data_IF_543956671063
#
_entry.id   IF_543956671063
#
_cell.length_a   1.000
_cell.length_b   1.000
_cell.length_c   1.000
_cell.angle_alpha   90.00
_cell.angle_beta   90.00
_cell.angle_gamma   90.00
#
_symmetry.space_group_name_H-M   'P 1'
#
loop_
_entity.id
_entity.type
_entity.pdbx_description
1 polymer ?
#
# COMPACT_ATOMS: atom_id res chain seq x y z
N UNK A 1 -49.15 25.07 19.42
CA UNK A 1 -48.62 25.25 19.77
C UNK A 1 -47.17 25.98 18.85
N UNK A 2 -46.54 27.22 18.82
CA UNK A 2 -45.62 27.76 17.98
C UNK A 2 -44.40 27.91 19.32
N UNK A 3 -44.48 27.41 20.27
CA UNK A 3 -43.52 27.37 21.01
C UNK A 3 -43.26 26.12 21.52
N UNK A 4 -43.95 25.13 20.85
CA UNK A 4 -43.28 23.78 21.30
C UNK A 4 -42.77 23.07 20.27
N UNK A 5 -41.09 22.42 21.04
CA UNK A 5 -40.35 22.05 20.08
C UNK A 5 -40.12 20.45 20.16
N UNK A 6 -40.81 19.61 19.36
CA UNK A 6 -40.30 18.08 19.47
C UNK A 6 -39.21 17.82 19.04
N UNK A 7 -38.24 17.39 19.38
CA UNK A 7 -36.82 16.61 19.60
C UNK A 7 -37.34 14.97 19.36
N UNK A 8 -36.88 14.58 18.12
CA UNK A 8 -37.12 13.41 17.74
C UNK A 8 -35.51 12.22 17.27
N UNK A 9 -35.73 11.26 18.05
CA UNK A 9 -34.54 10.44 17.44
C UNK A 9 -35.02 9.32 16.59
N UNK A 10 -34.87 8.60 15.33
CA UNK A 10 -35.21 7.61 14.52
C UNK A 10 -34.56 6.63 14.73
N UNK A 11 -33.53 6.33 15.86
CA UNK A 11 -32.72 5.17 15.75
C UNK A 11 -33.76 4.02 16.71
N UNK A 12 -34.09 3.22 15.83
CA UNK A 12 -35.12 1.55 16.37
C UNK A 12 -33.90 0.74 16.89
N UNK A 13 -34.62 -0.50 17.62
CA UNK A 13 -33.35 -1.50 18.05
C UNK A 13 -33.50 -2.11 16.45
N UNK A 14 -32.17 -2.53 16.34
CA UNK A 14 -31.24 -3.49 15.46
C UNK A 14 -32.32 -4.13 14.09
N UNK A 15 -33.74 -4.68 14.64
CA UNK A 15 -34.17 -5.69 13.92
C UNK A 15 -35.04 -4.55 13.26
N UNK A 16 -35.76 -3.82 13.72
CA UNK A 16 -37.10 -2.75 13.33
C UNK A 16 -37.18 -1.51 12.53
N UNK A 17 -35.44 -1.43 11.81
CA UNK A 17 -36.04 -0.43 11.00
C UNK A 17 -35.61 1.07 11.44
N UNK A 18 -35.74 2.32 10.79
CA UNK A 18 -35.72 4.00 10.97
C UNK A 18 -37.49 3.89 11.64
N UNK A 19 -37.62 4.37 12.48
CA UNK A 19 -38.96 5.41 13.04
C UNK A 19 -39.07 6.44 12.45
N UNK A 20 -40.22 7.10 12.35
CA UNK A 20 -40.56 8.13 12.18
C UNK A 20 -41.47 8.63 12.83
N UNK A 21 -41.02 10.32 13.53
CA UNK A 21 -42.24 11.51 14.19
C UNK A 21 -43.48 10.98 13.54
N UNK A 22 -44.07 11.06 14.91
CA UNK A 22 -45.77 11.15 14.77
C UNK A 22 -46.09 12.78 14.42
N UNK A 23 -47.13 12.93 13.45
CA UNK A 23 -47.45 13.93 13.16
C UNK A 23 -47.93 14.75 14.19
N UNK A 24 -47.51 15.81 14.70
CA UNK A 24 -48.14 16.83 15.77
C UNK A 24 -47.81 18.21 15.49
N UNK A 25 -49.05 19.37 16.45
CA UNK A 25 -48.75 20.68 15.75
C UNK A 25 -47.37 21.46 16.77
N UNK A 26 -46.68 21.03 16.56
CA UNK A 26 -44.92 20.78 17.20
C UNK A 26 -43.59 21.59 15.95
N UNK A 27 -42.70 22.31 16.12
CA UNK A 27 -41.45 22.04 15.04
C UNK A 27 -40.89 20.96 15.37
N UNK A 28 -41.14 19.96 14.65
CA UNK A 28 -40.26 18.97 14.86
C UNK A 28 -38.79 19.17 14.38
N UNK A 29 -37.86 18.55 15.14
CA UNK A 29 -36.50 18.57 14.88
C UNK A 29 -36.08 16.93 14.76
N UNK A 30 -35.46 16.42 13.66
CA UNK A 30 -35.19 14.58 13.46
C UNK A 30 -33.67 14.88 13.76
N UNK A 31 -33.10 14.21 14.98
CA UNK A 31 -31.43 14.08 15.39
C UNK A 31 -31.07 12.73 14.93
N UNK A 32 -30.64 12.71 13.73
CA UNK A 32 -29.86 11.48 12.91
C UNK A 32 -28.97 11.51 12.93
N UNK A 33 -28.03 10.25 12.74
CA UNK A 33 -26.74 9.64 11.91
C UNK A 33 -26.91 10.10 10.66
N UNK A 34 -25.90 10.32 9.97
CA UNK A 34 -25.60 10.96 8.55
C UNK A 34 -26.40 10.13 7.37
N UNK A 35 -26.79 8.78 8.13
CA UNK A 35 -27.66 7.82 7.01
C UNK A 35 -28.38 7.79 7.16
N UNK A 36 -28.61 7.90 5.58
CA UNK A 36 -30.38 8.22 4.82
C UNK A 36 -31.17 7.50 4.99
N UNK A 37 -30.98 6.05 5.51
CA UNK A 37 -32.02 5.09 6.41
C UNK A 37 -32.75 5.67 7.55
N UNK A 38 -32.10 6.65 8.17
CA UNK A 38 -33.12 7.62 9.41
C UNK A 38 -33.71 8.73 9.36
N UNK A 39 -33.50 9.01 7.82
CA UNK A 39 -34.21 10.89 7.90
C UNK A 39 -34.83 10.93 5.97
N UNK A 40 -34.74 10.04 5.33
CA UNK A 40 -35.14 10.19 4.32
C UNK A 40 -36.56 10.05 3.87
N UNK A 41 -37.61 9.30 4.43
CA UNK A 41 -39.07 9.17 4.78
C UNK A 41 -39.46 10.82 5.35
N UNK A 42 -39.12 11.13 6.43
CA UNK A 42 -39.06 12.20 6.83
C UNK A 42 -38.78 13.38 6.21
N UNK A 43 -37.62 13.69 5.29
CA UNK A 43 -37.29 14.46 4.66
C UNK A 43 -38.36 14.54 3.09
N UNK A 44 -38.89 13.21 2.79
CA UNK A 44 -39.77 13.70 1.48
C UNK A 44 -41.60 14.36 1.94
N UNK A 45 -41.76 14.56 3.17
CA UNK A 45 -42.74 15.54 3.99
C UNK A 45 -42.68 17.01 3.11
N UNK A 46 -43.60 17.72 2.26
CA UNK A 46 -43.82 18.65 1.96
C UNK A 46 -43.87 19.66 2.78
N UNK A 47 -43.77 19.92 4.74
CA UNK A 47 -43.24 20.93 5.06
C UNK A 47 -42.04 20.47 6.01
N UNK A 48 -41.12 20.21 4.94
CA UNK A 48 -39.61 20.06 5.66
C UNK A 48 -38.73 21.69 5.54
N UNK A 49 -38.59 22.51 6.10
CA UNK A 49 -37.63 23.49 6.41
C UNK A 49 -36.45 23.04 6.06
N UNK A 50 -35.49 22.11 6.29
CA UNK A 50 -34.31 21.71 5.07
C UNK A 50 -33.44 20.44 6.52
N UNK A 51 -32.24 20.67 5.85
CA UNK A 51 -31.43 19.60 6.45
C UNK A 51 -29.94 20.32 7.21
N UNK A 52 -29.94 20.35 8.31
CA UNK A 52 -28.16 20.81 9.07
C UNK A 52 -27.48 19.31 9.23
N UNK A 53 -26.73 19.90 9.21
CA UNK A 53 -25.28 18.96 9.84
C UNK A 53 -24.72 19.68 11.33
N UNK A 54 -24.39 18.50 11.64
CA UNK A 54 -23.89 18.66 13.39
C UNK A 54 -22.40 18.49 13.06
N UNK A 55 -21.39 18.80 13.24
CA UNK A 55 -20.14 18.87 13.25
C UNK A 55 -19.55 18.07 14.62
N UNK A 56 -18.56 17.20 14.48
CA UNK A 56 -18.10 16.76 15.87
C UNK A 56 -17.68 17.89 16.71
N UNK A 57 -17.26 17.65 18.20
CA UNK A 57 -16.98 18.89 19.16
C UNK A 57 -15.58 19.21 18.87
N UNK A 58 -15.40 20.24 19.08
CA UNK A 58 -13.89 20.84 19.08
C UNK A 58 -13.20 20.39 20.47
N UNK A 59 -11.58 20.53 20.30
CA UNK A 59 -10.88 20.12 21.56
C UNK A 59 -11.35 20.92 22.97
N UNK A 60 -11.01 22.14 22.81
CA UNK A 60 -11.71 23.15 23.43
C UNK A 60 -12.96 22.94 24.13
N UNK A 61 -14.17 22.92 23.37
CA UNK A 61 -15.29 21.87 24.03
C UNK A 61 -15.01 21.26 24.87
N UNK A 62 -14.59 20.07 24.39
CA UNK A 62 -14.30 18.87 25.39
C UNK A 62 -13.23 18.76 26.24
N UNK A 63 -12.19 19.76 26.55
CA UNK A 63 -12.06 20.41 27.33
C UNK A 63 -12.83 21.26 28.57
N UNK A 64 -13.33 22.51 28.09
CA UNK A 64 -14.63 22.96 28.45
C UNK A 64 -15.35 21.82 29.54
N UNK A 65 -15.90 20.74 28.83
CA UNK A 65 -16.57 19.82 29.77
C UNK A 65 -15.72 18.95 30.75
N UNK A 66 -14.74 18.65 30.64
CA UNK A 66 -14.20 17.78 31.52
C UNK A 66 -14.28 17.81 32.96
N UNK A 67 -14.30 19.36 33.46
CA UNK A 67 -14.66 19.49 34.96
C UNK A 67 -16.01 19.36 35.40
N UNK A 68 -16.61 18.98 34.61
CA UNK A 68 -18.01 18.51 34.91
C UNK A 68 -18.64 17.49 34.83
N UNK A 69 -17.82 16.45 33.92
CA UNK A 69 -17.77 15.12 33.91
C UNK A 69 -16.58 14.46 35.07
N UNK A 70 -15.88 15.42 35.57
CA UNK A 70 -14.60 14.56 35.80
C UNK A 70 -15.15 14.39 37.15
N UNK A 71 -16.41 15.31 37.95
CA UNK A 71 -17.63 15.20 39.06
C UNK A 71 -17.91 13.65 39.18
N UNK A 72 -18.37 13.05 37.95
CA UNK A 72 -18.76 11.43 38.21
C UNK A 72 -17.56 10.32 37.59
N UNK A 73 -16.79 10.48 36.92
CA UNK A 73 -15.64 10.11 36.67
C UNK A 73 -14.16 10.20 36.77
N UNK A 74 -13.72 10.14 37.76
CA UNK A 74 -12.38 10.61 38.37
C UNK A 74 -11.00 10.51 37.47
N UNK A 75 -11.74 9.32 36.63
CA UNK A 75 -10.59 8.50 36.13
C UNK A 75 -10.27 9.67 34.88
N UNK A 76 -11.12 10.35 34.68
CA UNK A 76 -10.90 11.35 33.16
C UNK A 76 -10.01 12.33 33.70
N UNK A 77 -8.19 12.04 33.59
CA UNK A 77 -7.66 13.65 33.99
C UNK A 77 -7.60 14.15 32.84
N UNK A 78 -6.65 15.55 33.23
CA UNK A 78 -6.39 16.34 31.74
C UNK A 78 -5.52 15.44 30.49
N UNK A 79 -4.82 14.43 31.02
CA UNK A 79 -3.87 13.36 30.08
C UNK A 79 -4.84 12.43 29.38
N UNK A 80 -5.49 11.73 30.60
CA UNK A 80 -6.67 10.56 29.66
C UNK A 80 -7.28 11.59 28.88
N UNK A 81 -7.82 12.66 29.04
CA UNK A 81 -8.55 13.55 27.82
C UNK A 81 -7.71 14.17 26.29
N UNK A 82 -6.72 14.04 27.04
CA UNK A 82 -5.66 14.43 25.60
C UNK A 82 -5.48 13.01 24.86
N UNK A 83 -4.87 11.80 25.35
CA UNK A 83 -4.94 10.48 25.01
C UNK A 83 -6.62 10.18 24.04
N UNK A 84 -7.60 10.31 24.60
CA UNK A 84 -8.75 10.14 23.78
C UNK A 84 -9.06 11.24 22.73
N UNK A 85 -9.16 12.32 22.94
CA UNK A 85 -8.70 13.60 21.80
C UNK A 85 -7.74 12.84 20.66
N UNK A 86 -6.30 12.72 21.22
CA UNK A 86 -5.70 11.94 20.04
C UNK A 86 -6.60 10.41 19.11
N UNK A 87 -7.53 9.90 20.00
CA UNK A 87 -7.49 8.76 19.76
C UNK A 87 -9.09 8.81 19.02
N UNK A 88 -10.03 9.70 19.16
CA UNK A 88 -10.88 9.86 18.86
C UNK A 88 -11.70 10.74 18.34
N UNK A 89 -10.35 11.85 18.08
CA UNK A 89 -10.86 13.16 17.76
C UNK A 89 -12.17 13.92 18.54
N UNK A 90 -12.89 14.42 17.90
CA UNK A 90 -14.03 15.37 18.29
C UNK A 90 -15.08 14.23 19.00
N UNK A 91 -15.53 13.32 19.26
CA UNK A 91 -16.92 12.25 19.12
C UNK A 91 -16.68 12.17 20.51
N UNK A 92 -17.29 12.90 21.06
CA UNK A 92 -17.95 13.41 22.68
C UNK A 92 -17.99 11.84 23.38
N UNK A 93 -19.04 11.42 22.79
CA UNK A 93 -19.40 9.95 23.04
C UNK A 93 -18.59 8.54 23.33
N UNK A 94 -17.26 8.75 22.23
CA UNK A 94 -16.20 7.57 22.53
C UNK A 94 -14.89 8.87 23.67
N UNK A 95 -15.08 9.74 24.01
CA UNK A 95 -14.29 10.47 24.47
C UNK A 95 -14.77 10.23 25.91
N UNK A 96 -15.80 10.32 26.40
CA UNK A 96 -16.52 10.94 27.49
C UNK A 96 -16.80 8.86 27.81
N UNK A 97 -16.55 7.86 27.36
CA UNK A 97 -16.73 6.41 27.40
C UNK A 97 -17.12 6.25 28.77
N UNK A 98 -17.75 5.55 29.69
CA UNK A 98 -17.56 4.56 30.72
C UNK A 98 -16.91 3.32 30.48
N UNK A 99 -16.98 2.82 29.40
CA UNK A 99 -16.04 1.39 28.89
C UNK A 99 -15.20 1.66 27.87
N UNK A 100 -13.98 2.27 28.30
CA UNK A 100 -13.14 2.93 27.13
C UNK A 100 -12.68 1.63 26.38
N UNK A 101 -12.60 0.46 27.17
CA UNK A 101 -12.18 -1.02 26.33
C UNK A 101 -13.17 -1.23 25.50
N UNK A 102 -13.75 -1.14 25.25
CA UNK A 102 -14.86 -1.69 24.30
C UNK A 102 -14.75 -0.42 23.46
N UNK A 103 -14.57 0.58 23.07
CA UNK A 103 -14.34 1.46 22.04
C UNK A 103 -13.33 1.67 21.42
N UNK A 104 -11.80 1.19 22.31
CA UNK A 104 -11.15 0.81 21.64
C UNK A 104 -10.93 -0.29 20.82
N UNK A 105 -11.39 -1.11 21.34
CA UNK A 105 -11.66 -2.50 20.50
C UNK A 105 -12.61 -2.25 19.16
N UNK A 106 -13.48 -1.51 19.27
CA UNK A 106 -14.35 -1.32 18.42
C UNK A 106 -13.68 -0.58 17.51
N UNK A 107 -12.65 0.59 17.60
CA UNK A 107 -12.20 1.62 16.59
C UNK A 107 -10.89 0.44 16.48
N UNK A 108 -10.24 -0.56 17.10
CA UNK A 108 -9.53 -1.46 16.90
C UNK A 108 -9.58 -2.26 15.39
N UNK A 109 -10.70 -3.02 15.56
CA UNK A 109 -11.86 -3.49 14.33
C UNK A 109 -12.46 -3.06 13.43
N UNK A 110 -11.85 -1.35 13.72
CA UNK A 110 -12.62 -1.22 12.32
C UNK A 110 -11.77 -0.17 10.98
N UNK A 111 -10.38 -0.35 11.85
CA UNK A 111 -9.07 -0.16 11.54
C UNK A 111 -8.47 -1.53 10.80
N UNK A 112 -8.54 -2.13 11.24
CA UNK A 112 -8.62 -3.74 10.61
C UNK A 112 -9.36 -4.24 9.87
N UNK A 113 -10.65 -3.90 9.63
CA UNK A 113 -12.17 -4.36 8.68
C UNK A 113 -12.14 -3.11 7.69
N UNK A 114 -11.62 -1.88 7.81
CA UNK A 114 -11.79 -0.73 7.25
C UNK A 114 -11.57 -1.14 5.53
N UNK A 115 -12.26 -0.42 4.60
CA UNK A 115 -11.35 -0.60 3.37
C UNK A 115 -12.02 0.71 2.81
N UNK A 116 -11.00 1.35 2.00
CA UNK A 116 -11.12 2.35 1.46
C UNK A 116 -12.26 2.92 0.44
N UNK A 117 -12.32 1.84 -0.10
CA UNK A 117 -14.11 2.08 -0.84
C UNK A 117 -15.12 2.57 0.32
N UNK A 118 -15.45 1.38 1.54
CA UNK A 118 -16.19 2.12 2.38
C UNK A 118 -16.06 3.76 2.87
N UNK A 119 -14.66 4.19 2.86
CA UNK A 119 -14.53 5.16 3.29
C UNK A 119 -14.92 6.08 1.98
N UNK A 120 -14.86 6.31 0.98
CA UNK A 120 -15.09 6.37 0.08
C UNK A 120 -16.89 6.76 -0.25
N UNK A 121 -17.48 5.53 0.16
CA UNK A 121 -19.07 5.77 -0.09
C UNK A 121 -19.47 6.58 1.19
N UNK A 122 -19.39 6.41 2.65
CA UNK A 122 -19.34 6.97 3.42
C UNK A 122 -19.46 8.60 3.18
N UNK A 123 -18.42 9.36 2.47
CA UNK A 123 -18.08 10.59 2.35
C UNK A 123 -19.10 10.82 0.98
N UNK A 124 -19.09 10.23 0.29
CA UNK A 124 -19.75 10.43 -1.23
C UNK A 124 -21.45 10.54 -1.33
N UNK A 125 -21.94 9.58 -0.37
CA UNK A 125 -23.02 9.15 -0.70
C UNK A 125 -23.87 9.36 0.54
N UNK A 126 -22.83 9.48 1.95
CA UNK A 126 -23.97 9.30 3.35
C UNK A 126 -24.62 7.84 3.26
N UNK A 127 -24.42 6.74 2.69
CA UNK A 127 -24.86 5.62 2.08
C UNK A 127 -25.37 4.62 3.64
N UNK A 128 -26.62 4.26 3.32
CA UNK A 128 -26.51 3.19 4.63
C UNK A 128 -26.06 2.01 4.43
N UNK A 129 -25.30 1.86 3.31
CA UNK A 129 -24.32 0.60 2.94
C UNK A 129 -22.93 0.46 3.39
N UNK A 130 -22.57 1.70 4.12
CA UNK A 130 -21.32 1.80 4.88
C UNK A 130 -20.99 0.87 5.90
N UNK A 131 -20.60 0.25 5.78
CA UNK A 131 -20.09 -0.74 7.29
C UNK A 131 -20.08 0.23 8.33
N UNK A 132 -20.95 -0.79 9.39
CA UNK A 132 -21.65 -0.33 10.74
C UNK A 132 -19.99 0.73 11.54
N UNK A 133 -18.84 0.39 11.22
CA UNK A 133 -17.43 0.55 11.71
C UNK A 133 -16.93 1.96 10.93
N UNK A 134 -17.56 2.38 9.95
CA UNK A 134 -16.96 3.46 9.10
C UNK A 134 -17.39 4.79 9.91
N UNK A 135 -18.14 5.26 10.65
CA UNK A 135 -18.34 6.21 11.68
C UNK A 135 -17.25 6.39 12.47
N UNK A 136 -16.34 5.07 13.02
CA UNK A 136 -14.84 5.15 14.30
C UNK A 136 -13.60 5.58 12.68
N UNK A 137 -13.89 5.65 11.61
CA UNK A 137 -12.96 5.72 10.78
C UNK A 137 -13.17 7.59 10.29
N UNK A 138 -14.32 7.84 10.08
CA UNK A 138 -15.00 9.02 9.81
C UNK A 138 -15.55 9.72 10.18
N UNK A 139 -15.60 11.02 9.97
CA UNK A 139 -16.24 12.18 10.89
C UNK A 139 -16.10 13.20 9.49
N UNK A 140 -17.12 13.95 10.08
CA UNK A 140 -17.42 15.29 8.96
C UNK A 140 -17.83 16.70 9.47
N UNK A 141 -16.97 17.57 8.70
CA UNK A 141 -17.14 19.18 9.39
C UNK A 141 -17.84 19.72 8.24
N UNK A 142 -18.42 20.72 8.63
CA UNK A 142 -19.37 21.63 7.91
C UNK A 142 -18.54 22.83 7.23
N UNK A 143 -18.56 22.73 5.65
CA UNK A 143 -18.53 23.66 4.65
C UNK A 143 -18.50 24.86 5.07
N UNK A 144 -17.74 26.29 5.41
CA UNK A 144 -17.67 27.22 5.48
C UNK A 144 -18.06 28.10 4.53
N UNK A 145 -19.29 29.13 4.85
CA UNK A 145 -19.72 30.07 3.74
C UNK A 145 -21.03 29.14 2.83
N UNK A 146 -21.56 27.49 3.28
CA UNK A 146 -22.75 27.08 3.05
C UNK A 146 -23.81 27.93 3.06
N UNK A 147 -24.75 27.85 1.51
CA UNK A 147 -26.07 28.23 2.00
C UNK A 147 -27.27 27.48 1.36
N UNK A 148 -28.02 27.05 2.73
CA UNK A 148 -28.11 28.01 4.03
C UNK A 148 -26.80 26.74 5.16
N UNK A 149 -26.47 27.70 6.10
CA UNK A 149 -25.51 27.82 7.01
C UNK A 149 -25.52 25.94 7.10
N UNK A 150 -24.67 25.43 7.34
CA UNK A 150 -24.23 23.86 7.80
C UNK A 150 -25.31 22.97 6.37
N UNK A 151 -25.36 23.13 5.60
CA UNK A 151 -26.33 22.35 4.69
C UNK A 151 -25.31 21.28 3.91
N UNK A 152 -23.78 21.41 4.03
CA UNK A 152 -22.82 21.07 3.20
C UNK A 152 -21.73 20.51 4.38
N UNK A 153 -21.54 19.50 4.07
CA UNK A 153 -20.07 18.77 4.84
C UNK A 153 -19.44 18.36 4.04
N UNK A 154 -17.80 17.97 4.52
CA UNK A 154 -16.64 17.18 3.83
C UNK A 154 -16.67 16.08 4.68
N UNK A 155 -15.99 14.84 4.21
CA UNK A 155 -15.58 13.82 4.98
C UNK A 155 -14.08 14.07 5.51
N UNK A 156 -13.96 13.33 6.54
CA UNK A 156 -12.39 13.43 7.25
C UNK A 156 -12.07 12.66 7.67
N UNK A 157 -11.15 11.80 8.20
CA UNK A 157 -10.61 11.13 9.26
C UNK A 157 -11.25 11.77 10.50
N UNK A 158 -11.83 10.74 11.70
CA UNK A 158 -12.14 11.28 12.85
C UNK A 158 -11.63 11.70 13.63
N UNK A 159 -9.95 11.14 13.95
CA UNK A 159 -8.63 11.67 14.58
C UNK A 159 -7.54 11.40 13.89
N UNK A 160 -6.25 12.18 14.67
CA UNK A 160 -5.17 12.12 14.55
C UNK A 160 -4.47 10.45 14.28
N UNK A 161 -5.20 9.96 15.34
CA UNK A 161 -4.35 8.39 15.43
C UNK A 161 -5.03 7.69 14.15
N UNK A 162 -6.19 7.46 13.87
CA UNK A 162 -7.26 6.84 12.47
C UNK A 162 -5.91 7.46 11.32
N UNK A 163 -5.69 8.36 11.12
CA UNK A 163 -4.69 9.24 10.02
C UNK A 163 -3.61 8.52 9.75
N UNK A 164 -2.60 8.33 11.18
CA UNK A 164 -1.32 7.22 11.16
C UNK A 164 -1.68 5.96 10.77
N UNK A 165 -2.65 5.61 11.49
CA UNK A 165 -2.96 3.68 11.27
C UNK A 165 -3.37 3.17 10.19
N UNK A 166 -4.68 3.97 9.48
CA UNK A 166 -5.31 3.64 9.03
C UNK A 166 -4.58 3.50 7.69
N UNK A 167 -3.88 4.13 6.86
CA UNK A 167 -3.42 4.29 5.74
C UNK A 167 -1.97 3.06 5.99
N UNK A 168 -1.54 2.97 7.17
CA UNK A 168 0.00 2.17 7.09
C UNK A 168 -0.79 0.87 7.22
N UNK A 169 -1.94 0.66 8.07
CA UNK A 169 -2.63 -0.74 7.90
C UNK A 169 -3.15 -0.98 6.84
N UNK A 170 -3.50 -0.87 5.85
CA UNK A 170 -4.31 -0.57 4.72
C UNK A 170 -2.93 -0.89 3.32
N UNK A 171 -1.99 -0.44 3.59
CA UNK A 171 -0.98 -0.70 2.58
C UNK A 171 -0.61 -1.94 3.46
N UNK A 172 -0.06 -2.20 4.39
CA UNK A 172 0.44 -3.57 4.60
C UNK A 172 -0.64 -4.67 4.31
N UNK A 173 -1.46 -4.57 4.93
CA UNK A 173 -2.49 -5.75 4.61
C UNK A 173 -2.45 -5.59 2.13
N UNK A 174 -2.51 -5.13 2.02
CA UNK A 174 -2.57 -5.23 0.67
C UNK A 174 -1.14 -5.30 -0.26
N UNK A 175 0.41 -5.12 0.69
CA UNK A 175 1.33 -6.16 0.58
C UNK A 175 1.44 -7.31 0.70
N UNK A 176 0.57 -7.56 2.18
CA UNK A 176 0.68 -9.08 2.14
C UNK A 176 -0.39 -9.89 1.82
N UNK A 177 -1.38 -9.43 0.82
CA UNK A 177 -2.21 -10.08 0.15
C UNK A 177 -1.40 -10.52 -1.38
N UNK A 178 -0.60 -9.31 -1.89
CA UNK A 178 0.11 -9.29 -3.22
C UNK A 178 1.34 -10.76 -3.11
N UNK A 179 1.62 -10.95 -1.66
CA UNK A 179 3.03 -11.63 -1.43
C UNK A 179 2.19 -13.16 -0.97
N UNK A 180 0.98 -12.98 -0.70
CA UNK A 180 0.17 -14.49 -0.12
C UNK A 180 -0.48 -14.77 -1.18
N UNK A 181 -0.42 -14.18 -2.49
CA UNK A 181 -1.31 -14.31 -4.11
C UNK A 181 0.13 -15.12 -4.16
N UNK A 182 1.23 -14.22 -4.55
CA UNK A 182 2.38 -14.86 -4.74
C UNK A 182 2.85 -16.36 -4.40
N UNK A 183 2.97 -16.27 -3.56
CA UNK A 183 3.26 -18.16 -2.50
C UNK A 183 2.40 -18.68 -2.76
N UNK A 184 1.10 -18.80 -3.08
CA UNK A 184 -0.29 -19.39 -3.85
C UNK A 184 0.19 -19.95 -4.85
N UNK A 185 0.44 -18.89 -5.99
CA UNK A 185 0.74 -19.16 -7.11
C UNK A 185 1.94 -20.02 -7.62
N UNK A 186 3.05 -20.63 -6.86
CA UNK A 186 4.31 -21.35 -6.99
C UNK A 186 3.48 -23.20 -7.63
N UNK A 187 3.04 -22.94 -7.27
CA UNK A 187 2.13 -24.20 -7.50
C UNK A 187 1.39 -24.55 -8.42
N UNK A 188 0.88 -23.38 -8.94
CA UNK A 188 -0.21 -23.34 -10.32
C UNK A 188 0.05 -23.24 -11.45
N UNK A 189 0.40 -23.76 -12.22
CA UNK A 189 0.79 -23.48 -13.86
C UNK A 189 -0.31 -22.50 -14.30
N UNK A 190 -1.46 -22.60 -13.98
CA UNK A 190 -1.88 -21.81 -14.68
C UNK A 190 -2.34 -19.69 -14.11
N UNK A 191 -1.34 -20.10 -13.13
CA UNK A 191 -1.12 -18.79 -12.51
C UNK A 191 0.29 -18.02 -12.88
N UNK A 192 0.87 -18.85 -13.94
CA UNK A 192 2.45 -18.62 -13.81
C UNK A 192 2.85 -17.10 -14.15
N UNK A 193 2.15 -16.56 -15.55
CA UNK A 193 2.07 -15.52 -16.16
C UNK A 193 2.04 -14.76 -15.10
N UNK A 194 0.65 -14.66 -14.46
CA UNK A 194 0.34 -13.47 -13.88
C UNK A 194 1.12 -12.89 -12.81
N UNK A 195 2.06 -14.33 -11.95
CA UNK A 195 2.93 -14.42 -10.84
C UNK A 195 3.85 -14.06 -10.88
N UNK A 196 4.90 -14.32 -12.51
CA UNK A 196 5.68 -13.77 -13.44
C UNK A 196 5.74 -12.24 -13.30
N UNK A 197 4.73 -11.70 -13.81
CA UNK A 197 4.50 -10.25 -13.79
C UNK A 197 4.50 -9.36 -12.41
N UNK A 198 3.59 -9.82 -11.61
CA UNK A 198 3.48 -9.30 -10.05
C UNK A 198 4.59 -9.26 -9.55
N UNK A 199 5.30 -10.93 -10.05
CA UNK A 199 6.72 -10.91 -8.76
C UNK A 199 8.02 -10.00 -9.47
N UNK A 200 8.23 -9.63 -10.78
CA UNK A 200 8.57 -9.07 -11.35
C UNK A 200 8.62 -7.45 -11.22
N UNK A 201 7.40 -7.44 -10.61
CA UNK A 201 6.93 -5.45 -10.61
C UNK A 201 7.05 -5.72 -9.33
N UNK A 202 7.46 -6.38 -7.97
CA UNK A 202 7.68 -6.64 -6.82
C UNK A 202 9.19 -6.54 -6.35
N UNK A 203 10.02 -7.10 -7.52
CA UNK A 203 11.39 -7.38 -7.71
C UNK A 203 12.07 -5.76 -8.05
N UNK A 204 11.51 -5.37 -8.65
CA UNK A 204 11.64 -3.73 -9.65
C UNK A 204 11.65 -2.51 -8.13
N UNK A 205 10.54 -2.80 -7.33
CA UNK A 205 10.07 -2.04 -6.00
C UNK A 205 11.26 -2.60 -5.10
N UNK A 206 11.58 -3.69 -4.65
CA UNK A 206 12.24 -4.41 -3.51
C UNK A 206 13.90 -3.38 -3.65
N UNK A 207 13.91 -3.52 -5.11
CA UNK A 207 14.99 -3.60 -5.73
C UNK A 207 16.34 -2.14 -5.88
N UNK A 208 14.32 -1.35 -5.94
CA UNK A 208 15.21 0.39 -5.86
C UNK A 208 14.77 0.26 -4.70
N UNK A 209 14.62 0.30 -3.36
CA UNK A 209 14.13 0.81 -2.46
C UNK A 209 16.12 0.38 -1.25
N UNK A 210 15.88 -0.37 -1.45
CA UNK A 210 17.46 -0.61 -1.31
C UNK A 210 17.62 -1.73 -0.53
N UNK A 211 18.19 -2.37 0.17
CA UNK A 211 18.43 -3.41 1.30
C UNK A 211 19.46 -4.39 0.99
N UNK A 212 19.66 -5.52 1.90
CA UNK A 212 20.20 -5.97 2.07
C UNK A 212 19.64 -8.06 1.17
N UNK A 213 20.11 -8.24 0.48
CA UNK A 213 19.52 -9.88 -0.23
C UNK A 213 20.55 -10.82 -0.11
N UNK A 214 19.71 -11.69 -0.07
CA UNK A 214 20.85 -12.98 -0.11
C UNK A 214 21.40 -13.09 -1.37
N UNK A 215 22.14 -14.04 -1.85
CA UNK A 215 22.89 -14.15 -2.96
C UNK A 215 23.38 -15.48 -2.98
N UNK A 216 23.94 -16.21 -4.01
CA UNK A 216 24.65 -17.27 -4.02
C UNK A 216 25.05 -17.41 -5.83
N UNK A 217 26.26 -17.63 -5.69
CA UNK A 217 27.08 -17.92 -6.75
C UNK A 217 26.73 -18.97 -7.77
N UNK A 218 26.18 -19.06 -8.90
CA UNK A 218 25.97 -20.23 -9.82
C UNK A 218 26.84 -20.85 -10.35
N UNK A 219 27.85 -20.12 -11.21
CA UNK A 219 28.82 -20.29 -11.78
C UNK A 219 30.48 -20.46 -11.18
N UNK A 220 31.44 -21.45 -11.48
CA UNK A 220 32.59 -21.61 -11.17
C UNK A 220 32.29 -21.42 -9.53
N UNK A 221 33.12 -23.08 -9.16
CA UNK A 221 32.89 -23.78 -7.67
C UNK A 221 33.61 -22.85 -6.68
N UNK A 222 32.71 -23.15 -5.11
CA UNK A 222 33.32 -22.67 -4.33
C UNK A 222 34.54 -22.65 -3.86
N UNK A 223 36.05 -22.62 -5.02
CA UNK A 223 37.21 -22.51 -4.74
C UNK A 223 37.80 -21.10 -4.62
N UNK A 224 37.12 -20.17 -5.26
CA UNK A 224 37.75 -18.49 -5.40
C UNK A 224 37.34 -17.77 -4.31
N UNK A 225 37.35 -17.60 -3.13
CA UNK A 225 37.01 -16.65 -2.23
C UNK A 225 35.13 -16.83 -1.53
N UNK A 226 35.46 -16.66 -0.27
CA UNK A 226 33.78 -16.89 0.28
C UNK A 226 32.74 -16.26 -0.56
N UNK A 227 31.66 -16.90 -1.29
CA UNK A 227 30.21 -16.54 -1.68
C UNK A 227 30.26 -14.88 -0.77
N UNK A 228 29.99 -14.44 -0.68
CA UNK A 228 29.60 -12.67 -0.47
C UNK A 228 28.54 -13.22 0.64
N UNK A 229 27.44 -13.76 0.22
CA UNK A 229 26.09 -14.57 0.65
C UNK A 229 25.08 -13.15 0.43
N UNK A 230 25.38 -12.02 0.50
CA UNK A 230 24.63 -11.06 0.36
C UNK A 230 24.87 -10.28 -0.62
N UNK A 231 24.19 -9.07 -1.21
CA UNK A 231 24.48 -8.34 -2.17
C UNK A 231 23.29 -6.74 -0.68
N UNK A 232 24.08 -5.96 -0.73
CA UNK A 232 23.96 -4.38 -0.23
C UNK A 232 23.23 -3.21 -0.96
N UNK A 233 22.83 -2.91 -1.54
CA UNK A 233 21.87 -1.96 -2.22
C UNK A 233 21.82 -0.96 -1.54
N UNK A 234 22.01 0.44 -1.78
CA UNK A 234 21.54 1.31 -1.30
C UNK A 234 20.13 1.82 -1.94
N UNK A 235 19.62 2.80 -1.33
CA UNK A 235 17.87 3.42 -2.48
C UNK A 235 18.75 4.01 -3.60
N UNK A 236 18.13 3.75 -5.01
CA UNK A 236 18.96 3.74 -5.96
C UNK A 236 17.43 4.75 -6.81
N UNK A 237 18.50 5.73 -7.20
CA UNK A 237 17.84 6.61 -8.40
C UNK A 237 17.43 5.44 -9.81
N UNK A 238 15.88 6.00 -10.37
CA UNK A 238 15.21 4.94 -11.38
C UNK A 238 14.97 5.71 -12.24
N UNK A 239 16.16 5.39 -13.84
CA UNK A 239 15.94 5.79 -14.59
C UNK A 239 15.49 4.95 -15.51
N UNK A 240 14.51 5.46 -16.36
CA UNK A 240 13.56 4.62 -17.88
C UNK A 240 14.85 4.97 -18.86
N UNK A 241 15.13 3.32 -19.48
CA UNK A 241 16.07 3.25 -20.67
C UNK A 241 14.86 2.63 -22.13
N UNK A 242 14.94 3.43 -23.04
CA UNK A 242 14.34 2.90 -24.07
C UNK A 242 14.63 1.91 -25.24
N UNK A 243 15.77 2.10 -25.48
CA UNK A 243 16.47 1.15 -26.10
C UNK A 243 17.56 0.89 -25.52
N UNK A 244 17.67 -0.42 -26.64
CA UNK A 244 19.77 -0.97 -25.13
C UNK A 244 20.68 0.56 -25.95
N UNK A 245 20.75 0.66 -26.83
CA UNK A 245 21.75 1.55 -27.11
C UNK A 245 21.85 3.16 -26.55
N UNK A 246 20.77 3.38 -25.83
CA UNK A 246 20.98 4.77 -24.80
C UNK A 246 20.89 3.87 -23.43
N UNK A 247 21.21 3.28 -23.11
CA UNK A 247 21.97 2.56 -21.92
C UNK A 247 23.52 3.19 -21.62
N UNK A 248 24.27 2.68 -22.64
CA UNK A 248 25.49 3.70 -22.50
C UNK A 248 25.30 5.00 -22.22
N UNK A 249 24.76 6.14 -22.71
CA UNK A 249 24.49 7.08 -22.71
C UNK A 249 24.31 7.54 -21.18
N UNK A 250 23.30 7.04 -20.97
CA UNK A 250 21.95 6.86 -19.66
C UNK A 250 23.21 6.55 -18.83
N UNK A 251 24.17 5.51 -18.41
CA UNK A 251 25.23 4.95 -17.46
C UNK A 251 26.52 6.05 -17.36
N UNK A 252 26.64 7.07 -18.84
CA UNK A 252 27.44 7.80 -18.58
C UNK A 252 27.15 9.34 -18.01
N UNK A 253 25.73 9.70 -17.73
CA UNK A 253 25.40 11.04 -17.41
C UNK A 253 24.48 10.47 -15.64
N UNK A 254 24.37 9.26 -15.77
CA UNK A 254 23.37 9.20 -14.46
C UNK A 254 24.75 9.48 -13.56
N UNK A 255 24.52 10.40 -12.14
CA UNK A 255 25.32 10.38 -11.06
C UNK A 255 24.43 9.99 -9.97
N UNK A 256 25.79 8.98 -9.05
CA UNK A 256 25.27 8.51 -8.06
C UNK A 256 24.71 6.93 -8.54
N UNK A 257 23.90 6.23 -7.57
CA UNK A 257 23.56 4.84 -7.69
C UNK A 257 21.87 5.39 -8.47
N UNK A 258 22.35 3.67 -9.55
CA UNK A 258 21.49 4.42 -10.04
C UNK A 258 20.62 2.69 -10.61
N UNK A 259 19.31 2.69 -10.48
CA UNK A 259 18.49 1.49 -11.55
C UNK A 259 18.00 2.05 -12.83
N UNK A 260 18.27 1.74 -13.60
CA UNK A 260 18.49 1.23 -15.45
C UNK A 260 17.41 0.30 -15.75
N UNK A 261 15.79 0.80 -15.66
CA UNK A 261 14.73 -0.01 -16.18
C UNK A 261 14.17 0.35 -17.61
N UNK A 262 14.44 -0.93 -18.51
CA UNK A 262 13.94 -0.82 -19.63
C UNK A 262 12.26 -0.76 -20.01
N UNK A 263 12.08 0.29 -20.90
CA UNK A 263 10.61 0.06 -20.70
C UNK A 263 9.96 0.04 -22.23
N UNK A 264 10.61 -0.89 -23.19
CA UNK A 264 10.00 -1.18 -24.01
C UNK A 264 10.77 -2.88 -24.67
N UNK A 265 9.49 -3.81 -25.50
CA UNK A 265 9.71 -5.00 -25.14
C UNK A 265 11.09 -5.30 -26.14
N UNK A 266 11.09 -4.94 -27.17
CA UNK A 266 12.34 -5.12 -27.63
C UNK A 266 14.00 -4.86 -27.24
N UNK A 267 13.47 -4.77 -25.54
CA UNK A 267 14.68 -4.81 -24.52
C UNK A 267 14.09 -6.12 -23.61
N UNK A 268 14.51 -6.85 -22.73
CA UNK A 268 15.96 -7.16 -22.91
C UNK A 268 16.41 -8.55 -22.36
N UNK A 269 17.58 -9.02 -22.32
CA UNK A 269 17.90 -10.40 -21.75
C UNK A 269 18.29 -10.08 -20.57
N UNK A 270 17.88 -8.93 -20.01
CA UNK A 270 18.25 -8.35 -18.31
C UNK A 270 17.07 -7.33 -18.14
N UNK A 271 16.15 -7.82 -17.26
CA UNK A 271 14.86 -7.13 -16.76
C UNK A 271 15.48 -5.96 -16.49
N UNK A 272 16.67 -5.33 -15.79
CA UNK A 272 17.02 -4.58 -15.70
C UNK A 272 18.59 -4.28 -15.27
N UNK A 273 19.42 -3.35 -15.41
CA UNK A 273 20.71 -2.82 -14.94
C UNK A 273 21.15 -1.80 -13.50
N UNK A 274 22.10 -2.19 -13.01
CA UNK A 274 22.42 -1.78 -11.35
C UNK A 274 23.10 -1.22 -11.81
N UNK A 275 23.51 0.44 -11.08
CA UNK A 275 25.41 0.99 -11.10
C UNK A 275 25.62 1.26 -9.88
N UNK A 276 25.76 0.31 -8.49
CA UNK A 276 26.13 0.70 -7.36
C UNK A 276 27.12 0.90 -6.93
N UNK A 277 27.53 1.22 -5.83
CA UNK A 277 29.19 1.28 -5.44
C UNK A 277 28.70 -0.54 -4.41
N UNK A 278 29.35 -1.26 -5.13
CA UNK A 278 29.10 -2.77 -4.40
C UNK A 278 30.32 -3.81 -4.63
N UNK A 279 30.62 -4.13 -4.02
CA UNK A 279 32.00 -5.52 -3.90
C UNK A 279 31.52 -6.80 -5.85
N UNK A 280 30.57 -6.06 -6.58
CA UNK A 280 30.26 -6.78 -7.37
C UNK A 280 30.98 -5.67 -8.34
N UNK A 281 30.51 -6.36 -9.56
CA UNK A 281 31.09 -5.66 -10.71
C UNK A 281 30.82 -4.59 -10.94
N UNK A 282 30.90 -2.61 -11.55
CA UNK A 282 30.62 -1.88 -11.58
C UNK A 282 29.11 -1.85 -12.00
N UNK A 283 28.40 -2.28 -12.77
CA UNK A 283 26.99 -1.96 -13.21
C UNK A 283 26.63 -3.80 -13.30
N UNK A 284 26.02 -4.33 -12.71
CA UNK A 284 25.28 -5.57 -12.41
C UNK A 284 23.75 -6.02 -13.62
N UNK A 285 23.73 -6.65 -13.83
CA UNK A 285 22.41 -7.24 -14.63
C UNK A 285 21.88 -7.69 -13.82
N UNK A 286 20.36 -7.64 -13.89
CA UNK A 286 19.03 -8.04 -13.21
C UNK A 286 17.89 -8.92 -14.51
N UNK A 287 17.73 -10.51 -14.13
CA UNK A 287 16.56 -10.58 -15.08
C UNK A 287 16.11 -11.36 -13.96
N UNK A 288 14.72 -11.38 -13.66
CA UNK A 288 13.38 -11.83 -12.71
C UNK A 288 13.07 -12.56 -13.62
N UNK A 289 13.00 -14.31 -12.59
CA UNK A 289 12.42 -15.20 -13.18
C UNK A 289 11.75 -15.94 -12.05
N UNK A 290 10.43 -16.45 -12.53
CA UNK A 290 10.06 -17.44 -11.16
C UNK A 290 10.41 -19.14 -11.67
N UNK A 291 10.90 -19.12 -13.08
CA UNK A 291 11.28 -20.61 -13.56
C UNK A 291 12.37 -20.79 -13.10
N UNK A 292 13.21 -22.39 -12.85
CA UNK A 292 13.37 -23.09 -12.45
C UNK A 292 14.67 -22.32 -13.64
N UNK A 293 14.49 -22.93 -14.93
CA UNK A 293 15.00 -22.78 -16.31
C UNK A 293 14.39 -21.33 -16.86
N UNK A 294 15.32 -20.71 -17.02
CA UNK A 294 15.17 -18.92 -17.73
C UNK A 294 16.65 -19.14 -19.04
N UNK A 295 16.50 -19.49 -19.99
CA UNK A 295 17.99 -19.25 -20.73
C UNK A 295 17.60 -18.12 -21.48
N UNK A 296 18.70 -17.47 -21.44
CA UNK A 296 19.25 -16.44 -22.19
C UNK A 296 19.80 -16.58 -23.47
N UNK A 297 19.21 -15.61 -24.49
CA UNK A 297 19.86 -15.42 -25.60
C UNK A 297 21.30 -14.55 -25.83
N UNK A 298 22.12 -15.43 -26.27
CA UNK A 298 23.80 -14.55 -26.18
C UNK A 298 23.79 -13.59 -26.69
N UNK A 299 23.49 -13.71 -27.77
CA UNK A 299 23.90 -11.98 -28.71
C UNK A 299 23.19 -11.33 -28.13
N UNK A 300 21.82 -11.02 -27.71
CA UNK A 300 21.40 -10.35 -26.23
C UNK A 300 21.97 -9.78 -25.02
N UNK A 301 22.63 -10.74 -24.67
CA UNK A 301 23.52 -10.29 -23.63
C UNK A 301 24.65 -10.10 -24.05
N UNK A 302 25.23 -10.28 -25.31
CA UNK A 302 26.65 -9.66 -25.73
C UNK A 302 26.22 -8.58 -26.28
N UNK A 303 25.32 -8.02 -26.60
CA UNK A 303 24.62 -6.60 -27.14
C UNK A 303 24.53 -5.59 -26.06
N UNK A 304 24.45 -6.20 -24.84
CA UNK A 304 24.26 -5.47 -23.54
C UNK A 304 25.28 -5.29 -23.36
N UNK A 305 26.49 -6.63 -23.03
CA UNK A 305 27.99 -6.28 -22.84
C UNK A 305 28.95 -5.35 -23.11
N UNK A 306 28.64 -5.16 -24.67
CA UNK A 306 28.93 -3.69 -25.63
C UNK A 306 28.76 -2.47 -25.09
N UNK A 307 27.15 -2.56 -24.83
CA UNK A 307 27.15 -0.91 -24.37
C UNK A 307 27.54 -0.64 -23.02
N UNK A 308 27.79 -1.70 -22.05
CA UNK A 308 28.40 -1.63 -20.68
C UNK A 308 30.24 -1.21 -21.14
N UNK A 309 30.54 -1.63 -22.14
CA UNK A 309 31.84 -1.72 -22.25
C UNK A 309 32.76 -2.49 -21.77
N UNK A 310 32.15 -4.35 -21.72
CA UNK A 310 32.81 -5.27 -21.09
C UNK A 310 33.84 -5.87 -21.98
N UNK A 311 34.65 -6.14 -21.61
CA UNK A 311 35.48 -7.12 -22.68
C UNK A 311 35.70 -8.91 -21.32
N UNK A 312 36.25 -9.34 -22.29
CA UNK A 312 37.29 -10.42 -21.71
C UNK A 312 37.58 -10.33 -20.49
N UNK A 313 38.46 -9.44 -20.43
CA UNK A 313 39.17 -9.34 -19.18
C UNK A 313 38.21 -8.79 -17.85
N UNK A 314 37.24 -7.76 -18.23
CA UNK A 314 36.17 -7.62 -17.04
C UNK A 314 35.41 -8.71 -16.59
N UNK A 315 35.14 -8.28 -15.59
CA UNK A 315 34.04 -9.08 -14.69
C UNK A 315 32.54 -8.11 -14.74
N UNK A 316 31.50 -8.95 -15.33
CA UNK A 316 30.04 -8.77 -15.03
C UNK A 316 29.20 -10.16 -14.22
N UNK A 317 28.57 -9.19 -13.34
CA UNK A 317 27.69 -9.79 -12.39
C UNK A 317 26.15 -9.85 -12.93
N UNK A 318 26.00 -11.25 -13.30
CA UNK A 318 24.33 -11.19 -14.02
C UNK A 318 23.45 -12.29 -12.62
N UNK A 319 22.76 -11.42 -12.17
CA UNK A 319 21.61 -11.61 -11.26
C UNK A 319 20.28 -12.27 -11.27
N UNK A 320 20.36 -13.57 -11.37
CA UNK A 320 19.00 -13.76 -11.69
C UNK A 320 18.13 -14.10 -10.59
N UNK A 321 17.06 -12.95 -10.08
CA UNK A 321 16.00 -12.75 -9.15
C UNK A 321 14.94 -13.58 -8.73
N UNK A 322 14.77 -14.04 -7.93
CA UNK A 322 13.97 -14.90 -7.83
C UNK A 322 13.25 -14.53 -6.06
N UNK A 323 12.28 -15.45 -6.48
CA UNK A 323 11.28 -15.37 -4.87
C UNK A 323 12.17 -16.70 -4.07
N UNK A 324 11.99 -16.48 -2.39
CA UNK A 324 12.27 -17.16 -1.61
C UNK A 324 12.51 -18.78 -1.51
N UNK A 325 11.36 -19.18 -2.17
CA UNK A 325 11.07 -20.80 -2.80
C UNK A 325 12.21 -21.30 -3.83
N UNK A 326 12.41 -20.67 -4.61
CA UNK A 326 13.09 -20.73 -5.37
C UNK A 326 14.94 -21.18 -6.01
N UNK A 327 14.52 -20.09 -4.43
CA UNK A 327 16.69 -19.62 -4.36
C UNK A 327 18.07 -20.83 -4.24
N UNK A 328 16.87 -21.99 -3.36
CA UNK A 328 17.76 -22.89 -2.97
C UNK A 328 18.38 -23.53 -4.26
N UNK A 329 17.33 -24.04 -4.95
CA UNK A 329 17.66 -25.10 -6.32
C UNK A 329 17.90 -24.23 -7.19
N UNK A 330 18.03 -23.00 -7.21
CA UNK A 330 18.00 -22.62 -8.49
C UNK A 330 19.29 -22.94 -9.41
N UNK A 331 19.46 -23.55 -10.72
CA UNK A 331 20.32 -23.87 -11.10
C UNK A 331 20.90 -22.52 -12.15
N UNK A 332 22.69 -22.67 -12.50
CA UNK A 332 22.86 -22.30 -13.60
C UNK A 332 22.01 -22.38 -14.34
N UNK A 333 21.81 -20.81 -15.44
CA UNK A 333 21.36 -21.10 -16.57
C UNK A 333 22.13 -20.90 -18.14
N UNK A 334 21.80 -21.80 -18.91
CA UNK A 334 22.22 -21.79 -20.32
C UNK A 334 22.13 -20.37 -21.37
N UNK A 335 23.42 -20.13 -22.01
CA UNK A 335 23.41 -18.90 -23.15
C UNK A 335 22.50 -20.25 -24.34
N UNK A 336 21.41 -19.54 -25.01
CA UNK A 336 20.54 -20.10 -26.16
C UNK A 336 21.49 -19.22 -27.58
N UNK A 337 21.01 -19.53 -28.90
CA UNK A 337 20.78 -19.03 -29.99
C UNK A 337 19.51 -18.47 -30.54
N UNK A 338 19.96 -17.51 -30.80
CA UNK A 338 18.30 -16.74 -31.46
C UNK A 338 16.78 -17.75 -32.08
N UNK A 339 17.70 -18.86 -32.76
CA UNK A 339 16.94 -19.76 -32.84
C UNK A 339 16.60 -20.90 -31.85
N UNK A 340 17.14 -20.74 -31.13
CA UNK A 340 16.39 -21.64 -29.80
C UNK A 340 17.10 -23.36 -29.60
N UNK A 341 18.08 -23.13 -30.54
CA UNK A 341 19.11 -24.08 -30.27
C UNK A 341 20.02 -24.00 -29.43
N UNK A 342 20.21 -24.83 -28.60
CA UNK A 342 21.81 -24.60 -27.48
C UNK A 342 22.98 -24.45 -28.58
N UNK A 343 23.31 -23.80 -28.39
CA UNK A 343 25.06 -23.39 -28.40
C UNK A 343 26.16 -24.67 -27.81
N UNK A 344 26.73 -25.42 -28.85
CA UNK A 344 27.78 -26.33 -28.18
C UNK A 344 29.08 -25.63 -27.24
N UNK A 345 29.19 -24.07 -27.38
CA UNK A 345 29.76 -22.77 -26.56
C UNK A 345 29.35 -21.86 -26.39
N UNK A 346 28.91 -21.35 -25.30
CA UNK A 346 28.82 -20.08 -25.01
C UNK A 346 30.34 -19.35 -25.90
N UNK A 347 30.10 -18.07 -26.37
CA UNK A 347 31.04 -17.02 -26.43
C UNK A 347 32.47 -16.77 -25.53
N UNK A 348 33.86 -16.88 -25.97
CA UNK A 348 34.49 -16.56 -25.01
C UNK A 348 34.33 -15.53 -23.65
N UNK A 349 33.53 -14.28 -24.69
CA UNK A 349 33.33 -13.25 -23.98
C UNK A 349 32.47 -13.90 -22.51
N UNK A 350 31.15 -14.26 -23.15
CA UNK A 350 30.22 -15.06 -22.01
C UNK A 350 30.86 -15.99 -20.81
N UNK A 351 32.07 -16.85 -21.12
CA UNK A 351 32.33 -18.05 -20.69
C UNK A 351 33.56 -17.03 -19.86
N UNK A 352 34.41 -15.82 -20.23
CA UNK A 352 35.31 -15.24 -19.39
C UNK A 352 34.73 -14.08 -18.14
N UNK A 353 33.70 -13.51 -19.03
CA UNK A 353 33.47 -12.21 -18.35
C UNK A 353 32.23 -12.37 -17.36
N UNK A 354 31.43 -13.23 -17.59
CA UNK A 354 29.85 -13.21 -17.07
C UNK A 354 30.05 -14.27 -15.91
N UNK A 355 30.12 -13.53 -14.19
CA UNK A 355 29.55 -14.58 -13.32
C UNK A 355 28.00 -14.14 -12.99
N UNK A 356 27.43 -15.42 -13.22
CA UNK A 356 25.85 -15.99 -12.85
C UNK A 356 25.72 -15.79 -11.47
N UNK A 357 25.04 -15.40 -10.60
CA UNK A 357 24.31 -15.27 -9.53
C UNK A 357 22.89 -15.83 -9.00
N UNK A 358 22.23 -16.12 -8.58
CA UNK A 358 21.12 -15.96 -7.49
C UNK A 358 21.01 -15.10 -6.59
N UNK A 359 19.62 -14.19 -6.56
CA UNK A 359 19.42 -13.02 -5.87
C UNK A 359 18.35 -13.56 -5.18
N UNK A 360 17.89 -13.70 -3.84
CA UNK A 360 16.80 -13.72 -3.41
C UNK A 360 16.26 -12.22 -3.00
N UNK A 361 14.64 -12.28 -3.66
CA UNK A 361 13.96 -11.07 -3.13
C UNK A 361 13.02 -11.41 -2.13
N UNK A 362 12.73 -11.02 -1.14
CA UNK A 362 11.81 -11.00 0.09
C UNK A 362 10.20 -10.51 0.10
N UNK A 363 9.67 -11.43 0.34
CA UNK A 363 8.14 -10.59 0.22
C UNK A 363 7.22 -10.48 1.28
N UNK A 364 8.07 -10.04 1.99
CA UNK A 364 7.98 -9.80 3.38
C UNK A 364 8.58 -8.74 3.65
#
# INVERSE_FOLDING_TARGET
NPSTVYLFDPSGNDKTGAREPHACAAFTVVAAPPSQRHYKQFFKRTFVVGKRFLEVWSAEELRAVRPIVQTTRPELTAEELERRLYRYGGVARAVFATHAAKWESEQESALDSGRLDAVRHAVSHMDDKAHKSTHQLVAYDVVAGAVPPRSRVRGRFVSQYVKDEFPARYVREKKAEAASFLAAAQSRPELAEISGTLFEHWAHDALRRGGKFRVRRLNGGAADGGDPGHLVLPPLHHVDVRRVQDLRLALAAAEGDCYFHPTTRNFPAFDAVVRASTPFSAAIGLQMTVSLNHPLKAARVEDILEQLGVTEADRFDLFFVVWPATFADFPEQQFTRVDGEERERASALLSSAVTQWVLEVPLT
#
